data_IF_777930275393
#
_entry.id   IF_777930275393
#
_cell.length_a   1.000
_cell.length_b   1.000
_cell.length_c   1.000
_cell.angle_alpha   90.00
_cell.angle_beta   90.00
_cell.angle_gamma   90.00
#
_symmetry.space_group_name_H-M   'P 1'
#
loop_
_entity.id
_entity.type
_entity.pdbx_description
1 polymer ?
#
# COMPACT_ATOMS: atom_id res chain seq x y z
N UNK A 1 1.51 -1.62 26.69
CA UNK A 1 1.39 -3.21 26.59
C UNK A 1 2.20 -3.50 28.06
N UNK A 2 1.99 -4.27 28.47
CA UNK A 2 2.72 -4.76 29.80
C UNK A 2 3.86 -5.69 29.49
N UNK A 3 4.68 -5.07 29.98
CA UNK A 3 6.52 -5.90 29.39
C UNK A 3 6.05 -7.77 29.83
N UNK A 4 5.78 -7.97 28.94
CA UNK A 4 5.81 -9.52 28.99
C UNK A 4 7.14 -10.56 29.54
N UNK A 5 7.09 -10.71 31.02
CA UNK A 5 8.18 -11.39 31.52
C UNK A 5 8.28 -12.86 31.17
N UNK A 6 9.44 -13.09 30.14
CA UNK A 6 9.57 -14.69 30.00
C UNK A 6 10.73 -14.85 30.96
N UNK A 7 10.70 -16.22 31.28
CA UNK A 7 11.42 -17.12 32.32
C UNK A 7 12.66 -17.50 30.91
N UNK A 8 14.17 -17.67 32.08
CA UNK A 8 15.06 -18.08 31.53
C UNK A 8 15.05 -19.11 30.25
N UNK A 9 13.98 -19.96 30.14
CA UNK A 9 13.77 -21.46 28.98
C UNK A 9 12.97 -20.84 28.26
N UNK A 10 12.53 -20.02 28.62
CA UNK A 10 11.31 -19.31 27.23
C UNK A 10 12.02 -18.32 26.70
N UNK A 11 12.97 -17.34 27.49
CA UNK A 11 13.89 -16.75 26.91
C UNK A 11 15.10 -17.37 25.74
N UNK A 12 15.31 -18.41 25.77
CA UNK A 12 16.14 -19.14 25.59
C UNK A 12 15.64 -19.90 24.47
N UNK A 13 14.93 -20.15 24.70
CA UNK A 13 13.55 -20.80 23.26
C UNK A 13 13.70 -19.91 21.80
N UNK A 14 13.44 -18.61 22.16
CA UNK A 14 13.14 -17.04 21.62
C UNK A 14 14.43 -17.20 20.50
N UNK A 15 15.39 -16.96 21.45
CA UNK A 15 16.91 -16.53 21.08
C UNK A 15 17.13 -18.09 20.14
N UNK A 16 16.83 -18.97 20.00
CA UNK A 16 17.37 -20.32 19.20
C UNK A 16 16.21 -20.35 18.43
N UNK A 17 15.05 -19.66 18.27
CA UNK A 17 14.04 -19.77 16.95
C UNK A 17 15.22 -18.63 15.87
N UNK A 18 14.94 -17.23 16.92
CA UNK A 18 15.68 -16.31 15.94
C UNK A 18 16.76 -16.86 15.19
N UNK A 19 17.58 -17.24 15.91
CA UNK A 19 19.21 -18.17 15.31
C UNK A 19 18.76 -19.10 13.75
N UNK A 20 17.76 -19.70 13.77
CA UNK A 20 16.86 -20.57 12.74
C UNK A 20 15.63 -20.50 12.85
N UNK A 21 14.99 -19.93 11.74
CA UNK A 21 13.80 -19.97 11.68
C UNK A 21 13.24 -20.85 10.90
N UNK A 22 14.10 -20.89 9.78
CA UNK A 22 13.73 -21.92 8.96
C UNK A 22 13.83 -23.47 9.81
N UNK A 23 14.68 -23.71 10.43
CA UNK A 23 14.09 -24.64 11.04
C UNK A 23 12.79 -24.97 11.66
N UNK A 24 12.75 -23.83 12.73
CA UNK A 24 11.32 -23.77 13.62
C UNK A 24 10.25 -23.69 13.00
N UNK A 25 10.23 -23.05 11.44
CA UNK A 25 9.19 -23.26 10.66
C UNK A 25 8.49 -24.63 9.93
N UNK A 26 9.72 -25.70 10.10
CA UNK A 26 9.78 -26.33 8.97
C UNK A 26 9.55 -27.83 10.21
N UNK A 27 9.38 -27.87 11.57
CA UNK A 27 9.60 -28.79 12.21
C UNK A 27 8.26 -29.06 13.23
N UNK A 28 8.23 -29.89 14.03
CA UNK A 28 6.86 -30.04 14.94
C UNK A 28 7.28 -30.31 16.66
N UNK A 29 6.71 -29.75 17.50
CA UNK A 29 7.10 -29.71 18.68
C UNK A 29 7.82 -30.65 19.61
N UNK A 30 8.43 -31.71 18.83
CA UNK A 30 9.03 -33.03 19.31
C UNK A 30 10.54 -32.67 18.78
N UNK A 31 10.57 -32.55 17.34
CA UNK A 31 11.61 -31.98 16.60
C UNK A 31 12.33 -30.77 17.69
N UNK A 32 11.28 -29.71 18.02
CA UNK A 32 11.77 -28.34 18.41
C UNK A 32 12.06 -28.65 19.57
N UNK A 33 11.52 -29.52 20.88
CA UNK A 33 11.60 -30.35 22.32
C UNK A 33 13.69 -30.88 22.01
N UNK A 34 13.71 -31.40 21.19
CA UNK A 34 15.04 -32.38 20.79
C UNK A 34 15.91 -30.87 20.71
N UNK A 35 15.74 -30.50 19.26
CA UNK A 35 16.92 -29.32 19.11
C UNK A 35 17.05 -28.14 19.98
N UNK A 36 16.03 -27.90 21.14
CA UNK A 36 15.91 -26.99 21.69
C UNK A 36 16.68 -27.29 23.05
N UNK A 37 16.37 -29.02 23.53
CA UNK A 37 16.80 -29.29 24.44
C UNK A 37 16.04 -28.37 25.62
N UNK A 38 14.65 -28.05 25.61
CA UNK A 38 13.39 -27.91 26.00
C UNK A 38 12.17 -29.16 26.23
N UNK A 39 11.59 -29.61 27.10
CA UNK A 39 10.17 -30.08 27.11
C UNK A 39 9.22 -29.81 26.28
N UNK A 40 8.62 -30.66 25.63
CA UNK A 40 7.42 -29.89 24.52
C UNK A 40 6.12 -29.30 25.62
N UNK A 41 6.10 -29.21 27.03
CA UNK A 41 5.24 -28.46 28.05
C UNK A 41 5.43 -27.25 27.79
N UNK A 42 7.28 -26.93 27.67
CA UNK A 42 7.79 -25.46 27.60
C UNK A 42 7.55 -25.04 26.71
N UNK A 43 7.70 -25.27 25.75
CA UNK A 43 7.15 -24.55 24.09
C UNK A 43 5.40 -24.72 24.03
N UNK A 44 4.93 -25.21 24.36
CA UNK A 44 3.41 -25.24 24.43
C UNK A 44 2.97 -24.25 25.54
N UNK A 45 3.66 -24.09 26.78
CA UNK A 45 3.39 -22.64 27.72
C UNK A 45 3.89 -21.25 26.79
N UNK A 46 4.95 -21.36 26.30
CA UNK A 46 5.59 -20.27 25.58
C UNK A 46 4.46 -19.49 24.54
N UNK A 47 4.31 -20.90 23.65
CA UNK A 47 3.30 -20.50 22.45
C UNK A 47 1.93 -19.75 23.05
N UNK A 48 1.31 -20.74 23.85
CA UNK A 48 -0.19 -19.42 25.04
C UNK A 48 0.44 -18.48 25.37
N UNK A 49 1.60 -18.16 26.23
CA UNK A 49 1.84 -17.14 26.79
C UNK A 49 2.28 -15.56 25.66
N UNK A 50 2.70 -15.89 24.80
CA UNK A 50 2.77 -15.56 23.42
C UNK A 50 1.40 -15.38 22.59
N UNK A 51 0.43 -15.71 23.19
CA UNK A 51 -1.06 -15.66 22.47
C UNK A 51 -1.21 -16.10 21.32
N UNK A 52 -0.19 -16.90 20.40
CA UNK A 52 -0.59 -17.94 19.79
C UNK A 52 -1.37 -18.92 19.57
N UNK A 53 -2.36 -19.10 19.05
CA UNK A 53 -3.55 -20.59 19.25
C UNK A 53 -3.44 -21.72 18.56
N UNK A 54 -1.83 -21.75 18.09
CA UNK A 54 -1.27 -23.06 18.48
C UNK A 54 0.13 -22.97 18.00
N UNK A 55 1.26 -24.01 17.57
CA UNK A 55 2.53 -23.78 17.24
C UNK A 55 2.31 -23.62 15.73
N UNK A 56 1.44 -23.66 15.04
CA UNK A 56 1.57 -23.46 13.73
C UNK A 56 1.07 -21.72 13.11
N UNK A 57 0.15 -21.76 14.27
CA UNK A 57 -0.08 -20.32 14.15
C UNK A 57 0.92 -19.02 14.01
N UNK A 58 2.05 -19.49 15.29
CA UNK A 58 3.40 -18.76 15.39
C UNK A 58 4.00 -18.98 14.43
N UNK A 59 4.54 -20.46 13.87
CA UNK A 59 5.10 -20.69 12.81
C UNK A 59 4.83 -19.88 11.42
N UNK A 60 2.96 -19.86 11.30
CA UNK A 60 3.05 -19.04 10.05
C UNK A 60 3.49 -17.75 10.47
N UNK A 61 3.10 -16.75 11.47
CA UNK A 61 3.62 -15.81 12.07
C UNK A 61 5.16 -15.49 11.84
N UNK A 62 6.42 -16.69 12.12
CA UNK A 62 7.11 -16.55 12.11
C UNK A 62 7.55 -16.55 10.98
N UNK A 63 7.42 -17.34 9.89
CA UNK A 63 7.58 -17.52 8.55
C UNK A 63 7.11 -16.09 7.64
N UNK A 64 6.24 -15.36 7.98
CA UNK A 64 5.90 -13.98 7.52
C UNK A 64 7.08 -12.89 7.87
N UNK A 65 7.29 -13.26 8.83
CA UNK A 65 8.78 -12.39 9.28
C UNK A 65 10.14 -12.98 9.25
N UNK A 66 10.14 -13.98 8.35
CA UNK A 66 11.29 -14.48 7.39
C UNK A 66 11.12 -14.35 6.28
N UNK A 67 9.55 -14.19 5.48
CA UNK A 67 10.00 -13.50 4.25
C UNK A 67 10.30 -11.97 4.08
N UNK A 68 9.74 -11.36 5.84
CA UNK A 68 9.93 -9.88 5.58
C UNK A 68 11.14 -9.32 5.61
N UNK A 69 12.31 -10.61 6.17
CA UNK A 69 13.40 -10.36 6.41
C UNK A 69 14.19 -10.66 5.04
N UNK A 70 13.78 -11.58 4.12
CA UNK A 70 14.07 -11.94 2.97
C UNK A 70 13.63 -10.53 1.84
N UNK A 71 12.56 -10.13 2.21
CA UNK A 71 12.13 -8.78 1.45
C UNK A 71 13.23 -7.37 1.64
N UNK A 72 14.09 -7.26 3.03
CA UNK A 72 14.63 -6.30 3.39
C UNK A 72 16.34 -6.43 2.84
N UNK A 73 16.51 -7.71 2.19
CA UNK A 73 17.61 -8.26 1.45
C UNK A 73 17.99 -7.65 0.71
N UNK A 74 18.90 -6.73 0.10
CA UNK A 74 19.00 -5.98 -1.50
C UNK A 74 20.34 -6.46 -1.85
N UNK A 75 20.39 -7.54 -2.82
CA UNK A 75 22.01 -8.15 -3.37
C UNK A 75 22.39 -7.10 -4.19
N UNK A 76 23.35 -6.94 -4.48
CA UNK A 76 23.82 -6.78 -6.30
C UNK A 76 23.29 -6.63 -7.06
N UNK A 77 23.10 -5.93 -7.89
CA UNK A 77 22.33 -6.38 -8.98
C UNK A 77 23.59 -7.02 -9.93
N UNK A 78 24.65 -7.88 -10.15
CA UNK A 78 25.53 -8.57 -10.63
C UNK A 78 24.96 -9.70 -11.52
N UNK A 79 23.93 -10.47 -11.13
CA UNK A 79 22.82 -11.60 -11.76
C UNK A 79 21.20 -11.60 -11.96
N UNK A 80 20.53 -11.99 -13.20
CA UNK A 80 19.61 -11.68 -13.59
C UNK A 80 18.59 -12.39 -12.08
N UNK A 81 18.98 -13.62 -11.87
CA UNK A 81 18.19 -13.72 -10.13
C UNK A 81 18.55 -13.08 -9.08
N UNK A 82 19.87 -11.87 -9.02
CA UNK A 82 20.09 -10.82 -7.78
C UNK A 82 19.14 -9.50 -8.10
N UNK A 83 18.95 -9.40 -9.88
CA UNK A 83 17.76 -8.46 -9.95
C UNK A 83 16.06 -8.50 -9.89
N UNK A 84 16.19 -10.36 -10.05
CA UNK A 84 14.69 -10.62 -9.96
C UNK A 84 14.07 -10.38 -8.35
N UNK A 85 15.12 -11.15 -7.27
CA UNK A 85 15.15 -11.10 -6.27
C UNK A 85 14.88 -9.91 -5.42
N UNK A 86 15.63 -8.80 -5.88
CA UNK A 86 15.41 -7.09 -5.23
C UNK A 86 14.45 -6.70 -6.20
N UNK A 87 13.82 -6.67 -7.14
CA UNK A 87 12.53 -6.25 -7.99
C UNK A 87 11.34 -6.57 -6.71
N UNK A 88 11.39 -7.60 -7.10
CA UNK A 88 10.16 -8.77 -6.07
C UNK A 88 10.20 -8.27 -4.66
N UNK A 89 11.21 -8.33 -4.24
CA UNK A 89 11.17 -7.82 -2.75
C UNK A 89 10.82 -6.44 -2.61
N UNK A 90 11.41 -5.27 -3.31
CA UNK A 90 10.34 -4.12 -3.53
C UNK A 90 9.31 -4.06 -3.64
N UNK A 91 8.44 -4.55 -4.45
CA UNK A 91 6.92 -5.19 -5.18
C UNK A 91 6.32 -5.35 -3.87
N UNK A 92 6.89 -6.46 -3.14
CA UNK A 92 5.92 -7.37 -1.97
C UNK A 92 6.17 -6.54 -0.78
N UNK A 93 7.53 -5.73 -0.51
CA UNK A 93 7.62 -4.90 1.13
C UNK A 93 6.72 -4.15 0.77
N UNK A 94 6.64 -3.32 -0.53
CA UNK A 94 5.47 -2.27 -0.50
C UNK A 94 3.96 -2.13 -0.08
N UNK A 95 4.06 -3.92 -0.84
CA UNK A 95 2.19 -3.80 -0.90
C UNK A 95 2.23 -4.46 0.66
N UNK A 96 3.05 -5.40 1.28
CA UNK A 96 2.88 -5.96 2.34
C UNK A 96 2.97 -4.73 3.62
N UNK A 97 3.79 -3.85 3.88
CA UNK A 97 3.92 -2.78 4.11
C UNK A 97 2.79 -1.51 4.31
N UNK A 98 2.68 -1.31 3.17
CA UNK A 98 1.58 -0.20 2.67
C UNK A 98 0.00 -1.33 3.85
N UNK A 99 -0.24 -1.86 3.78
CA UNK A 99 -1.20 -3.02 4.29
C UNK A 99 -1.31 -2.65 5.60
N UNK A 100 -0.29 -2.61 6.42
CA UNK A 100 0.05 -2.55 7.80
C UNK A 100 -0.29 -0.91 7.96
N UNK A 101 -0.27 -0.18 7.43
CA UNK A 101 0.13 1.30 7.48
C UNK A 101 -1.23 2.19 7.60
N UNK A 102 -2.36 1.96 6.53
CA UNK A 102 -3.08 1.83 5.77
C UNK A 102 -4.38 2.46 6.94
N UNK A 103 -4.84 3.90 6.78
CA UNK A 103 -5.58 4.02 7.30
C UNK A 103 -7.23 3.96 6.57
N UNK A 104 -8.00 2.72 7.51
CA UNK A 104 -8.70 2.65 7.09
C UNK A 104 -10.24 2.98 6.92
N UNK A 105 -10.32 4.00 8.01
CA UNK A 105 -11.30 5.11 8.05
C UNK A 105 -11.21 6.46 6.95
N UNK A 106 -9.58 6.92 6.78
CA UNK A 106 -9.37 8.23 5.99
C UNK A 106 -9.38 7.32 4.44
N UNK A 107 -9.04 6.74 4.02
CA UNK A 107 -9.46 4.98 2.93
C UNK A 107 -10.97 5.31 2.57
N UNK A 108 -11.76 5.00 3.44
CA UNK A 108 -13.15 4.91 3.20
C UNK A 108 -13.75 6.50 2.83
N UNK A 109 -13.63 7.25 3.82
CA UNK A 109 -13.76 8.90 3.46
C UNK A 109 -13.55 9.30 1.99
N UNK A 110 -12.20 8.84 1.81
CA UNK A 110 -11.68 9.08 0.36
C UNK A 110 -12.84 8.49 -0.76
N UNK A 111 -12.85 7.22 -0.63
CA UNK A 111 -14.26 6.22 -1.39
C UNK A 111 -15.14 7.01 -1.30
N UNK A 112 -15.94 7.89 -0.20
CA UNK A 112 -17.14 8.16 -0.30
C UNK A 112 -17.31 9.43 -1.09
N UNK A 113 -15.85 10.42 -1.15
CA UNK A 113 -15.94 11.79 -1.52
C UNK A 113 -15.72 11.39 -3.31
N UNK A 114 -15.11 10.10 -3.28
CA UNK A 114 -15.09 10.20 -5.10
C UNK A 114 -16.35 9.81 -5.56
N UNK A 115 -17.03 9.39 -4.65
CA UNK A 115 -18.71 8.88 -5.02
C UNK A 115 -19.68 9.84 -5.40
N UNK A 116 -19.23 11.04 -4.32
CA UNK A 116 -20.01 12.03 -4.38
C UNK A 116 -19.98 13.35 -5.13
N UNK A 117 -18.51 13.10 -5.62
CA UNK A 117 -17.80 14.16 -6.25
C UNK A 117 -18.68 14.02 -8.61
N UNK A 118 -18.84 15.11 -8.73
CA UNK A 118 -19.34 15.05 -10.03
C UNK A 118 -18.15 15.54 -10.75
N UNK A 119 -17.16 15.64 -10.14
CA UNK A 119 -15.81 15.90 -10.81
C UNK A 119 -14.50 15.30 -10.46
N UNK A 120 -13.60 13.84 -10.24
CA UNK A 120 -12.27 13.55 -9.98
C UNK A 120 -11.51 14.34 -10.75
N UNK A 121 -10.54 14.78 -10.48
CA UNK A 121 -9.35 15.28 -11.26
C UNK A 121 -7.94 14.61 -10.67
N UNK A 122 -7.39 14.03 -11.48
CA UNK A 122 -6.07 13.08 -11.31
C UNK A 122 -4.96 13.93 -11.67
N UNK A 123 -3.83 13.77 -10.99
CA UNK A 123 -2.25 14.54 -11.09
C UNK A 123 -1.24 13.58 -10.95
N UNK A 124 -1.01 13.57 -11.37
CA UNK A 124 0.76 12.49 -11.21
C UNK A 124 2.13 12.99 -11.78
N UNK A 125 3.18 12.58 -12.02
CA UNK A 125 4.52 12.72 -13.19
C UNK A 125 4.57 12.00 -13.59
N UNK A 126 5.06 11.51 -14.53
CA UNK A 126 5.73 9.78 -15.06
C UNK A 126 5.35 8.55 -13.85
N UNK A 127 5.87 8.18 -13.32
CA UNK A 127 5.24 7.00 -12.95
C UNK A 127 4.10 7.08 -12.09
N UNK A 128 4.32 7.80 -11.31
CA UNK A 128 3.01 8.67 -10.54
C UNK A 128 1.84 8.88 -10.97
N UNK A 129 2.05 9.45 -12.43
CA UNK A 129 1.02 9.08 -13.33
C UNK A 129 0.43 8.33 -13.98
N UNK A 130 1.10 6.96 -14.31
CA UNK A 130 0.66 5.87 -14.44
C UNK A 130 -0.04 5.10 -13.45
N UNK A 131 0.13 4.97 -12.20
CA UNK A 131 -0.70 5.03 -11.08
C UNK A 131 -1.87 5.70 -10.91
N UNK A 132 -1.70 7.04 -11.78
CA UNK A 132 -3.03 8.07 -11.47
C UNK A 132 -3.88 7.15 -12.76
N UNK A 133 -3.80 7.33 -13.31
CA UNK A 133 -4.24 6.78 -14.84
C UNK A 133 -4.64 5.40 -14.65
N UNK A 134 -4.37 4.71 -14.01
CA UNK A 134 -4.42 2.88 -13.81
C UNK A 134 -5.88 3.35 -12.95
N UNK A 135 -5.89 4.00 -11.97
CA UNK A 135 -7.33 4.43 -10.87
C UNK A 135 -8.38 5.06 -11.88
N UNK A 136 -7.98 6.24 -12.60
CA UNK A 136 -9.22 6.65 -13.58
C UNK A 136 -9.36 6.04 -14.44
N UNK A 137 -9.03 4.90 -15.46
CA UNK A 137 -9.30 4.28 -16.07
C UNK A 137 -9.95 3.10 -15.37
N UNK A 138 -10.28 2.62 -14.14
CA UNK A 138 -11.11 1.64 -13.27
C UNK A 138 -12.59 2.52 -12.76
N UNK A 139 -11.73 3.58 -12.42
CA UNK A 139 -13.40 4.76 -11.88
C UNK A 139 -14.57 4.26 -13.31
N UNK A 140 -13.55 5.22 -14.61
CA UNK A 140 -14.93 5.19 -15.82
C UNK A 140 -15.40 3.78 -16.20
N UNK A 141 -14.91 2.69 -15.86
CA UNK A 141 -15.56 1.57 -16.16
C UNK A 141 -17.00 0.98 -14.67
N UNK A 142 -17.03 2.16 -14.33
CA UNK A 142 -18.19 2.29 -13.13
C UNK A 142 -18.77 4.12 -13.28
N UNK A 143 -18.43 4.27 -14.87
CA UNK A 143 -19.65 5.55 -14.41
C UNK A 143 -19.03 6.93 -13.71
N UNK A 144 -17.76 6.82 -12.69
CA UNK A 144 -17.67 7.80 -12.40
C UNK A 144 -16.62 8.98 -13.38
N UNK A 145 -17.38 10.23 -13.71
CA UNK A 145 -16.54 11.05 -14.32
C UNK A 145 -15.08 11.73 -14.09
N UNK A 146 -14.49 10.97 -14.65
CA UNK A 146 -12.94 12.13 -14.32
C UNK A 146 -11.81 12.14 -15.45
N UNK A 147 -10.94 13.27 -14.96
CA UNK A 147 -9.71 13.23 -16.03
C UNK A 147 -8.51 13.72 -15.19
N UNK A 148 -7.57 12.79 -15.89
CA UNK A 148 -6.20 12.51 -15.71
C UNK A 148 -5.13 13.30 -16.44
N UNK A 149 -4.25 13.86 -15.49
CA UNK A 149 -3.33 14.93 -16.00
C UNK A 149 -1.85 14.74 -15.83
N UNK A 150 -0.40 14.58 -16.35
CA UNK A 150 0.78 14.65 -16.17
C UNK A 150 1.17 15.98 -16.32
N UNK A 151 0.62 16.94 -17.53
CA UNK A 151 1.27 18.42 -17.29
C UNK A 151 0.13 19.01 -16.44
N UNK A 152 1.20 20.21 -15.65
CA UNK A 152 0.77 21.24 -14.39
C UNK A 152 -0.30 22.24 -15.48
N UNK A 153 0.14 22.59 -16.49
CA UNK A 153 -0.90 23.60 -16.98
C UNK A 153 -1.86 23.12 -17.74
N UNK A 154 -1.81 21.60 -18.02
CA UNK A 154 -3.51 21.23 -18.48
C UNK A 154 -4.44 20.73 -17.02
N UNK A 155 -3.89 20.40 -16.21
CA UNK A 155 -4.10 20.23 -15.21
C UNK A 155 -4.99 21.54 -14.09
N UNK A 156 -4.06 22.75 -14.06
CA UNK A 156 -4.79 23.87 -13.46
C UNK A 156 -5.51 24.35 -14.31
N UNK A 157 -5.88 24.53 -15.88
CA UNK A 157 -6.61 25.10 -16.58
C UNK A 157 -8.13 24.13 -16.36
N UNK A 158 -7.55 22.95 -16.27
CA UNK A 158 -8.87 21.69 -16.07
C UNK A 158 -9.44 22.42 -14.85
N UNK A 159 -8.57 22.67 -13.61
CA UNK A 159 -9.23 23.27 -12.34
C UNK A 159 -9.91 24.47 -11.87
N UNK A 160 -9.42 25.43 -13.11
CA UNK A 160 -10.17 26.66 -13.24
C UNK A 160 -11.57 26.42 -13.87
N UNK A 161 -12.18 25.16 -14.01
CA UNK A 161 -13.44 25.40 -14.71
C UNK A 161 -14.09 24.64 -13.92
N UNK A 162 -13.77 23.64 -12.74
CA UNK A 162 -14.69 22.54 -12.12
C UNK A 162 -14.80 23.69 -10.98
N UNK A 163 -17.02 22.70 -10.61
CA UNK A 163 -17.02 23.06 -9.17
C UNK A 163 -16.73 22.73 -7.96
N UNK A 164 -15.78 24.37 -7.23
CA UNK A 164 -15.75 23.63 -6.41
C UNK A 164 -15.89 22.83 -5.07
N UNK A 165 -16.94 23.06 -4.90
CA UNK A 165 -17.85 22.58 -3.60
C UNK A 165 -18.04 20.83 -4.20
N UNK A 166 -18.33 20.79 -5.13
CA UNK A 166 -18.63 19.37 -5.93
C UNK A 166 -17.35 18.20 -6.25
N UNK A 167 -16.15 18.77 -6.45
CA UNK A 167 -14.63 18.00 -7.24
C UNK A 167 -13.77 18.22 -6.23
N UNK A 168 -13.06 16.82 -6.68
CA UNK A 168 -12.17 16.75 -5.85
C UNK A 168 -10.68 16.44 -6.82
N UNK A 169 -9.83 16.57 -6.37
CA UNK A 169 -8.11 16.60 -6.91
C UNK A 169 -7.80 15.47 -6.32
N UNK A 170 -7.07 14.22 -6.89
CA UNK A 170 -5.93 13.31 -6.40
C UNK A 170 -4.87 12.88 -7.04
N UNK A 171 -3.83 13.62 -6.21
CA UNK A 171 -2.49 14.14 -6.20
C UNK A 171 -1.52 12.54 -5.31
N UNK A 172 -0.90 11.92 -6.52
CA UNK A 172 0.04 10.89 -7.02
C UNK A 172 1.37 11.42 -6.98
N UNK A 173 1.89 11.01 -5.86
CA UNK A 173 3.55 11.86 -5.84
C UNK A 173 4.00 11.30 -4.22
N UNK A 174 5.01 10.36 -4.64
CA UNK A 174 5.88 9.60 -3.34
C UNK A 174 6.42 10.24 -2.46
N UNK A 175 7.10 11.44 -3.40
CA UNK A 175 7.84 12.34 -2.53
C UNK A 175 7.55 13.37 -1.79
N UNK A 176 6.21 13.47 -1.87
CA UNK A 176 5.75 15.23 -1.80
C UNK A 176 6.21 16.36 -1.91
N UNK A 177 8.05 16.09 -2.55
CA UNK A 177 8.29 17.22 -2.71
C UNK A 177 8.19 17.45 -4.39
N UNK A 178 7.48 16.84 -5.21
CA UNK A 178 7.48 17.22 -6.88
C UNK A 178 7.16 18.15 -6.28
N UNK A 179 7.65 19.55 -7.73
CA UNK A 179 7.38 20.72 -8.17
C UNK A 179 6.13 21.13 -8.57
N UNK A 180 5.40 20.62 -9.63
CA UNK A 180 4.64 20.38 -10.70
C UNK A 180 3.41 19.93 -9.25
N UNK A 181 3.16 18.83 -8.59
CA UNK A 181 2.30 18.27 -7.73
C UNK A 181 2.14 19.18 -6.44
N UNK A 182 3.77 20.28 -6.26
CA UNK A 182 2.96 21.14 -4.96
C UNK A 182 2.45 22.53 -5.63
N UNK A 183 2.29 22.87 -7.40
CA UNK A 183 1.55 23.78 -7.76
C UNK A 183 0.49 23.58 -8.00
N UNK A 184 0.24 21.89 -8.18
CA UNK A 184 -1.46 22.00 -8.41
C UNK A 184 -2.36 21.84 -6.93
N UNK A 185 -1.22 21.34 -5.72
CA UNK A 185 -1.67 20.93 -4.97
C UNK A 185 -2.13 22.90 -4.58
N UNK A 186 -1.12 23.36 -4.68
CA UNK A 186 -1.63 25.07 -3.99
C UNK A 186 -2.65 25.41 -4.93
N UNK A 187 -3.13 25.59 -6.25
CA UNK A 187 -4.00 26.03 -7.07
C UNK A 187 -5.19 25.28 -6.18
N UNK A 188 -5.36 23.99 -5.98
CA UNK A 188 -6.77 23.60 -5.50
C UNK A 188 -6.91 24.02 -3.81
N UNK A 189 -6.20 23.79 -3.43
CA UNK A 189 -6.01 24.93 -1.84
C UNK A 189 -6.61 26.11 -1.67
N UNK A 190 -6.25 26.82 -2.27
CA UNK A 190 -6.60 27.99 -2.79
C UNK A 190 -7.58 28.58 -3.44
N UNK A 191 -8.45 27.46 -4.25
CA UNK A 191 -9.73 27.38 -5.03
C UNK A 191 -10.77 26.93 -4.02
N UNK A 192 -10.31 26.54 -2.81
CA UNK A 192 -11.53 25.76 -2.24
C UNK A 192 -11.82 24.15 -2.81
N UNK A 193 -10.90 23.56 -3.74
CA UNK A 193 -11.07 22.60 -4.27
C UNK A 193 -10.47 21.68 -3.48
N UNK A 194 -11.35 20.18 -2.70
CA UNK A 194 -11.08 18.97 -1.95
C UNK A 194 -9.28 18.71 -2.45
N UNK A 195 -8.70 18.30 -1.55
CA UNK A 195 -7.50 17.96 -1.81
C UNK A 195 -6.76 16.40 -1.33
N UNK A 196 -6.69 15.13 -2.44
CA UNK A 196 -6.05 14.21 -1.50
C UNK A 196 -5.00 13.40 -2.12
N UNK A 197 -4.26 13.47 -1.22
CA UNK A 197 -2.82 13.09 -1.42
C UNK A 197 -2.59 11.56 -1.59
N UNK A 198 -2.07 10.86 -2.41
CA UNK A 198 -1.28 9.48 -1.96
C UNK A 198 -0.01 9.65 -2.38
N UNK A 199 0.68 9.11 -1.29
CA UNK A 199 2.27 9.51 -0.88
C UNK A 199 2.98 8.65 -0.23
N UNK A 200 4.28 8.40 -0.39
CA UNK A 200 5.36 7.48 0.49
C UNK A 200 4.80 7.60 2.25
N UNK A 201 5.39 6.93 3.04
CA UNK A 201 5.74 7.35 4.32
C UNK A 201 6.99 8.57 4.63
N UNK A 202 7.54 8.14 3.44
CA UNK A 202 8.91 8.97 3.63
C UNK A 202 8.93 10.92 2.87
N UNK A 203 7.49 11.16 2.69
CA UNK A 203 7.05 12.44 2.63
C UNK A 203 6.42 13.23 3.91
N UNK A 204 6.18 12.12 5.20
CA UNK A 204 6.04 12.36 6.45
C UNK A 204 7.09 13.16 7.12
N UNK A 205 8.19 12.78 6.57
CA UNK A 205 9.34 13.50 7.11
C UNK A 205 10.06 15.32 6.67
N UNK A 206 9.38 15.19 5.46
CA UNK A 206 9.66 16.76 4.59
C UNK A 206 9.03 18.09 4.88
N UNK A 207 8.22 17.54 5.74
CA UNK A 207 6.91 18.92 6.23
C UNK A 207 6.95 19.87 5.35
N UNK A 208 6.26 19.37 3.98
CA UNK A 208 5.23 19.67 3.09
C UNK A 208 3.97 20.69 3.63
N UNK A 209 4.46 21.80 3.63
CA UNK A 209 2.98 22.77 3.76
C UNK A 209 1.62 21.86 3.35
N UNK A 210 1.54 22.09 1.60
CA UNK A 210 0.60 21.86 0.69
C UNK A 210 0.05 20.36 1.34
N UNK A 211 0.41 19.38 1.29
CA UNK A 211 0.72 17.97 2.06
C UNK A 211 0.02 18.11 3.11
N UNK A 212 0.28 19.04 4.31
CA UNK A 212 -0.43 19.14 5.49
C UNK A 212 -1.73 19.83 5.55
N UNK A 213 -1.76 20.31 5.02
CA UNK A 213 -3.08 21.46 4.23
C UNK A 213 -3.87 20.41 3.40
N UNK A 214 -3.76 19.17 2.87
CA UNK A 214 -4.97 18.42 2.17
C UNK A 214 -5.67 18.07 2.90
N UNK A 215 -6.85 17.62 2.52
CA UNK A 215 -7.96 17.55 2.97
C UNK A 215 -7.90 15.88 3.35
N UNK A 216 -6.84 15.13 2.75
CA UNK A 216 -7.00 13.67 3.29
C UNK A 216 -5.53 13.14 2.85
N UNK A 217 -4.61 12.23 3.03
CA UNK A 217 -3.22 11.48 2.77
C UNK A 217 -3.44 10.12 2.69
N UNK A 218 -3.69 9.61 1.91
CA UNK A 218 -3.05 7.96 1.99
C UNK A 218 -1.84 7.88 1.83
N UNK A 219 -1.31 7.01 2.96
CA UNK A 219 -0.03 6.80 2.97
C UNK A 219 0.10 5.32 2.05
N UNK A 220 1.54 5.06 1.45
CA UNK A 220 2.12 3.64 1.14
C UNK A 220 3.14 3.80 1.45
N UNK A 221 3.27 2.48 1.76
CA UNK A 221 5.22 2.48 2.13
C UNK A 221 6.00 2.41 1.28
N UNK A 222 7.67 2.32 1.70
CA UNK A 222 8.77 2.63 -0.01
C UNK A 222 9.14 1.54 0.94
N UNK A 223 10.00 1.02 0.07
CA UNK A 223 11.44 0.33 0.22
C UNK A 223 12.74 1.43 0.20
N UNK A 224 13.20 0.85 1.85
CA UNK A 224 14.55 2.28 2.33
C UNK A 224 15.87 1.99 2.34
N UNK A 225 15.81 0.49 0.99
CA UNK A 225 17.32 0.45 0.63
C UNK A 225 16.85 0.17 -0.73
N UNK A 226 15.96 0.44 -1.51
CA UNK A 226 15.47 1.21 -3.23
C UNK A 226 16.95 2.14 -3.02
N UNK A 227 17.79 2.09 -3.76
CA UNK A 227 18.92 3.36 -3.60
C UNK A 227 18.45 3.95 -5.06
N UNK A 228 18.39 3.31 -6.60
CA UNK A 228 17.57 3.89 -7.71
C UNK A 228 16.12 4.43 -7.22
N UNK A 229 15.95 5.68 -7.71
CA UNK A 229 14.63 6.51 -7.82
C UNK A 229 13.96 6.48 -8.88
N UNK A 230 14.83 6.44 -10.12
CA UNK A 230 14.56 5.58 -11.55
C UNK A 230 14.40 4.56 -11.83
N UNK A 231 13.61 3.22 -12.29
CA UNK A 231 12.31 3.68 -11.76
C UNK A 231 12.16 3.51 -10.27
N UNK A 232 10.82 4.29 -9.52
CA UNK A 232 10.60 4.00 -8.36
C UNK A 232 9.61 2.97 -8.29
N UNK A 233 10.04 1.66 -8.00
CA UNK A 233 9.49 0.38 -7.84
C UNK A 233 8.35 -0.14 -7.00
N UNK A 234 8.95 0.10 -5.62
CA UNK A 234 8.04 0.31 -4.57
C UNK A 234 7.28 1.52 -4.26
N UNK A 235 7.72 2.53 -5.21
CA UNK A 235 6.63 3.60 -4.89
C UNK A 235 5.42 3.29 -5.66
N UNK A 236 5.95 3.04 -6.99
CA UNK A 236 4.48 2.31 -8.09
C UNK A 236 3.65 1.38 -7.49
N UNK A 237 4.48 0.39 -7.00
CA UNK A 237 3.49 -0.65 -6.21
C UNK A 237 2.61 -0.34 -5.42
N UNK A 238 3.07 0.31 -4.84
CA UNK A 238 2.26 0.96 -2.80
C UNK A 238 1.31 2.32 -3.74
N UNK A 239 1.59 3.05 -4.71
CA UNK A 239 0.02 3.54 -5.25
C UNK A 239 -0.64 3.05 -6.04
N UNK A 240 -0.28 1.89 -6.67
CA UNK A 240 -1.56 0.68 -7.32
C UNK A 240 -2.08 0.24 -6.28
N UNK A 241 -1.39 -0.44 -5.30
CA UNK A 241 -2.28 -0.99 -4.34
C UNK A 241 -3.11 -0.02 -3.87
N UNK A 242 -3.09 1.11 -3.23
CA UNK A 242 -4.25 1.90 -3.35
C UNK A 242 -5.22 2.57 -3.72
N UNK A 243 -4.50 2.11 -5.27
CA UNK A 243 -5.66 2.94 -6.23
C UNK A 243 -7.05 1.73 -6.36
N UNK A 244 -6.12 0.01 -6.16
CA UNK A 244 -6.90 -0.68 -6.02
C UNK A 244 -7.96 -1.02 -4.81
N UNK A 245 -7.59 -0.92 -3.72
CA UNK A 245 -8.42 -0.43 -2.66
C UNK A 245 -9.26 0.47 -2.96
N UNK A 246 -8.85 1.53 -3.42
CA UNK A 246 -10.02 2.59 -3.29
C UNK A 246 -11.02 2.16 -3.99
N UNK A 247 -10.85 1.52 -5.59
CA UNK A 247 -11.75 0.64 -6.24
C UNK A 247 -12.50 -0.19 -6.02
N UNK A 248 -11.82 -1.29 -4.96
CA UNK A 248 -12.67 -2.00 -4.52
C UNK A 248 -13.80 -1.26 -3.21
N UNK A 249 -13.34 -0.26 -2.67
CA UNK A 249 -14.20 -0.38 -1.58
C UNK A 249 -15.28 0.78 -2.20
N UNK A 250 -15.05 1.87 -3.16
CA UNK A 250 -16.02 2.47 -4.28
C UNK A 250 -16.90 0.97 -4.61
N UNK A 251 -16.83 -0.35 -5.18
CA UNK A 251 -17.50 -0.72 -5.85
C UNK A 251 -18.24 -1.60 -4.55
N UNK A 252 -17.95 -1.62 -3.44
CA UNK A 252 -18.43 -2.34 -2.59
C UNK A 252 -19.73 -1.31 -2.30
N UNK A 253 -19.13 -0.02 -1.81
CA UNK A 253 -20.06 0.56 -1.19
C UNK A 253 -21.26 1.35 -2.08
N UNK A 254 -20.93 1.66 -3.55
CA UNK A 254 -22.12 1.92 -4.65
C UNK A 254 -22.50 0.96 -5.33
N UNK A 255 -23.98 0.72 -4.99
CA UNK A 255 -24.30 -0.75 -5.99
C UNK A 255 -24.54 -0.47 -7.57
N UNK A 256 -24.56 0.96 -8.00
CA UNK A 256 -24.94 0.99 -9.50
C UNK A 256 -23.18 1.52 -9.85
N UNK A 257 -22.12 1.24 -9.32
CA UNK A 257 -21.25 1.22 -9.50
C UNK A 257 -20.76 -0.40 -9.94
N UNK A 258 -21.59 -1.15 -9.21
CA UNK A 258 -20.82 -2.49 -9.31
C UNK A 258 -21.60 -2.84 -10.16
N UNK A 259 -23.46 -2.57 -10.34
CA UNK A 259 -24.19 -2.98 -11.96
C UNK A 259 -23.82 -2.22 -13.14
N UNK A 260 -23.27 -1.12 -12.96
CA UNK A 260 -22.10 -0.73 -14.52
C UNK A 260 -21.15 -1.39 -14.47
N UNK A 261 -20.43 -1.65 -13.68
CA UNK A 261 -19.44 -2.74 -14.06
C UNK A 261 -19.44 -4.14 -14.83
N UNK A 262 -20.88 -5.19 -14.03
CA UNK A 262 -21.49 -6.06 -15.00
C UNK A 262 -21.88 -5.65 -16.22
N UNK A 263 -22.15 -4.63 -16.71
CA UNK A 263 -22.95 -4.36 -18.02
C UNK A 263 -21.46 -3.79 -18.64
N UNK A 264 -20.52 -2.91 -18.21
CA UNK A 264 -19.30 -3.32 -19.09
C UNK A 264 -18.49 -4.33 -19.55
N UNK A 265 -18.38 -5.28 -18.31
CA UNK A 265 -18.22 -6.75 -19.01
C UNK A 265 -18.99 -7.28 -19.89
N UNK A 266 -19.98 -7.08 -19.54
CA UNK A 266 -20.78 -8.44 -21.00
C UNK A 266 -20.57 -7.65 -22.15
N UNK A 267 -20.63 -6.13 -22.54
CA UNK A 267 -20.36 -5.25 -23.74
C UNK A 267 -18.99 -5.66 -24.49
N UNK A 268 -17.94 -6.02 -23.29
CA UNK A 268 -16.22 -6.40 -23.84
C UNK A 268 -16.88 -7.54 -24.16
N UNK A 269 -17.29 -8.59 -23.56
CA UNK A 269 -17.35 -10.23 -24.15
C UNK A 269 -18.26 -10.32 -24.90
N UNK A 270 -19.36 -9.40 -25.73
CA UNK A 270 -19.71 -9.57 -26.25
C UNK A 270 -18.98 -8.90 -28.06
N UNK A 271 -18.23 -7.98 -28.00
CA UNK A 271 -17.11 -7.35 -28.29
C UNK A 271 -16.02 -8.89 -29.05
N UNK A 272 -15.99 -8.94 -28.03
CA UNK A 272 -14.68 -10.58 -28.28
C UNK A 272 -15.09 -11.95 -28.71
N UNK A 273 -16.61 -11.85 -29.04
CA UNK A 273 -17.40 -13.27 -29.51
C UNK A 273 -17.91 -12.80 -30.63
N UNK A 274 -17.63 -11.19 -31.21
CA UNK A 274 -17.79 -11.09 -32.41
C UNK A 274 -17.05 -10.90 -33.75
#
# INVERSE_FOLDING_TARGET
MKSLKLTDSEQYVIDQIDKDIEYFISNNLKNLSIKYNVGEATLIRLIKKLEYASLKAMQIDYSLKTKTNELTKIYPPNSSQNITHNVSSFEIYSILESKNIVDHEQLKQVADVIIASKSVVFFGVEASYLSALFLSRNLQKVGINNTVYESVHGCITNLSFVESENSVIIIFCSSGLTKEANEVAKYAINNNIKVVWITSTNSIEVNNANLQKANFKLYHSYHKNETLRFPSISSSSGQMFISNLLFNLILNTDKNAFETLEKSNLILKDWNNS
#
